data_IF_013907984988
#
_entry.id   IF_013907984988
#
_cell.length_a   1.000
_cell.length_b   1.000
_cell.length_c   1.000
_cell.angle_alpha   90.00
_cell.angle_beta   90.00
_cell.angle_gamma   90.00
#
_symmetry.space_group_name_H-M   'P 1'
#
loop_
_entity.id
_entity.type
_entity.pdbx_description
1 polymer ?
#
# COMPACT_ATOMS: atom_id res chain seq x y z
N UNK A 1 22.13 7.36 -23.62
CA UNK A 1 20.99 6.49 -23.13
C UNK A 1 19.47 8.12 -23.16
N UNK A 2 19.04 8.08 -24.32
CA UNK A 2 18.26 8.85 -23.79
C UNK A 2 17.07 8.40 -24.64
N UNK A 3 16.07 8.70 -23.48
CA UNK A 3 14.83 7.68 -23.86
C UNK A 3 13.75 6.97 -22.37
N UNK A 4 14.54 7.40 -21.52
CA UNK A 4 14.19 6.82 -20.32
C UNK A 4 13.98 7.71 -19.23
N UNK A 5 12.70 8.31 -18.79
CA UNK A 5 12.48 9.22 -17.94
C UNK A 5 12.64 8.61 -16.53
N UNK A 6 12.83 9.19 -15.62
CA UNK A 6 12.95 9.05 -14.24
C UNK A 6 12.03 10.17 -13.63
N UNK A 7 11.36 9.80 -12.67
CA UNK A 7 10.71 10.79 -11.42
C UNK A 7 11.96 10.77 -10.26
N UNK A 8 11.72 11.72 -10.11
CA UNK A 8 12.77 11.92 -8.30
C UNK A 8 11.63 11.69 -7.56
N UNK A 9 12.57 11.48 -5.75
CA UNK A 9 11.98 11.16 -4.80
C UNK A 9 10.60 11.83 -4.77
N UNK A 10 9.68 10.99 -4.05
CA UNK A 10 8.55 11.53 -3.81
C UNK A 10 8.14 11.92 -2.45
N UNK A 11 9.02 11.45 -1.41
CA UNK A 11 9.25 11.55 0.07
C UNK A 11 10.38 12.31 0.02
N UNK A 12 10.44 13.01 1.08
CA UNK A 12 11.29 13.88 1.60
C UNK A 12 12.55 12.45 2.72
N UNK A 13 13.70 12.67 2.53
CA UNK A 13 14.94 11.35 3.01
C UNK A 13 14.74 11.31 4.52
N UNK A 14 14.25 12.53 5.26
CA UNK A 14 13.93 12.15 6.49
C UNK A 14 12.83 11.90 6.80
N UNK A 15 11.66 11.93 6.24
CA UNK A 15 10.62 11.43 5.97
C UNK A 15 10.41 9.63 6.00
N UNK A 16 11.49 9.53 4.93
CA UNK A 16 11.38 7.95 4.31
C UNK A 16 12.65 7.54 5.51
N UNK A 17 13.49 7.87 6.30
CA UNK A 17 14.37 7.18 7.35
C UNK A 17 13.08 7.15 8.58
N UNK A 18 11.90 7.85 8.79
CA UNK A 18 11.10 7.98 9.86
C UNK A 18 10.28 6.60 9.39
N UNK A 19 9.53 6.47 8.35
CA UNK A 19 8.99 5.38 7.78
C UNK A 19 9.73 4.08 7.86
N UNK A 20 10.50 4.03 7.73
CA UNK A 20 11.98 2.88 7.36
C UNK A 20 12.00 2.27 9.09
N UNK A 21 12.20 3.37 10.46
CA UNK A 21 11.99 2.97 11.04
C UNK A 21 11.07 2.38 11.72
N UNK A 22 10.06 2.56 11.77
CA UNK A 22 8.33 2.46 12.07
C UNK A 22 8.68 1.31 11.58
N UNK A 23 8.73 0.41 10.42
CA UNK A 23 8.31 -0.53 9.89
C UNK A 23 9.58 -1.62 10.06
N UNK A 24 10.56 -0.85 10.79
CA UNK A 24 11.57 -2.45 11.09
C UNK A 24 11.46 -2.47 12.57
N UNK A 25 10.90 -1.72 13.30
CA UNK A 25 10.72 -1.47 14.78
C UNK A 25 9.62 -2.85 14.95
N UNK A 26 8.61 -3.46 14.22
CA UNK A 26 7.95 -4.58 14.54
C UNK A 26 8.95 -5.97 14.50
N UNK A 27 9.54 -5.75 13.35
CA UNK A 27 10.63 -6.95 12.90
C UNK A 27 11.21 -7.05 14.45
N UNK A 28 12.38 -5.94 14.64
CA UNK A 28 13.11 -5.83 16.06
C UNK A 28 11.96 -6.56 17.66
N UNK A 29 11.18 -6.18 17.24
CA UNK A 29 10.02 -6.49 18.36
C UNK A 29 10.20 -7.92 18.32
N UNK A 30 9.63 -8.36 17.25
CA UNK A 30 9.41 -9.81 16.74
C UNK A 30 10.69 -10.70 17.50
N UNK A 31 12.02 -10.31 17.16
CA UNK A 31 13.02 -10.96 17.49
C UNK A 31 13.09 -11.08 18.65
N UNK A 32 13.15 -9.66 19.55
CA UNK A 32 13.52 -9.84 21.08
C UNK A 32 12.22 -10.83 21.76
N UNK A 33 11.18 -11.13 21.29
CA UNK A 33 10.16 -11.87 21.25
C UNK A 33 10.53 -13.35 21.14
N UNK A 34 10.85 -13.48 19.79
CA UNK A 34 11.41 -15.18 19.92
C UNK A 34 12.63 -15.04 20.54
N UNK A 35 13.72 -14.52 20.72
CA UNK A 35 14.74 -14.73 21.85
C UNK A 35 14.24 -14.64 23.68
N UNK A 36 13.20 -14.11 23.91
CA UNK A 36 12.84 -14.38 25.17
C UNK A 36 11.62 -16.03 25.30
N UNK A 37 11.27 -16.20 23.95
CA UNK A 37 10.68 -17.68 24.30
C UNK A 37 9.54 -17.65 25.38
N UNK A 38 8.76 -18.44 24.51
CA UNK A 38 7.54 -18.79 26.14
C UNK A 38 5.99 -17.95 25.60
N UNK A 39 5.01 -18.56 25.65
CA UNK A 39 3.72 -18.35 25.47
C UNK A 39 3.13 -16.84 25.85
N UNK A 40 3.57 -16.31 26.91
CA UNK A 40 3.04 -14.79 27.46
C UNK A 40 4.77 -14.27 27.79
N UNK A 41 4.94 -13.24 27.08
CA UNK A 41 6.30 -12.43 27.45
C UNK A 41 5.86 -10.32 27.00
N UNK A 42 6.71 -10.53 28.27
CA UNK A 42 7.04 -8.72 28.61
C UNK A 42 8.03 -8.33 28.16
N UNK A 43 7.95 -6.79 27.13
CA UNK A 43 9.33 -6.17 27.03
C UNK A 43 9.47 -5.33 27.82
N UNK A 44 10.03 -4.99 28.93
CA UNK A 44 10.10 -4.01 29.92
C UNK A 44 10.55 -2.78 29.27
N UNK A 45 12.06 -2.90 28.17
CA UNK A 45 12.46 -1.62 27.52
C UNK A 45 12.79 -2.49 26.23
N UNK A 46 12.97 -1.47 25.61
CA UNK A 46 13.68 -1.37 23.93
C UNK A 46 14.18 -0.12 23.75
N UNK A 47 15.53 -0.07 23.84
CA UNK A 47 16.43 0.63 23.14
C UNK A 47 17.30 0.34 21.78
N UNK A 48 16.73 1.15 20.87
CA UNK A 48 17.30 0.86 19.31
C UNK A 48 18.25 2.00 18.86
N UNK A 49 19.19 1.69 18.83
CA UNK A 49 20.00 2.54 18.14
C UNK A 49 20.71 2.53 16.73
N UNK A 50 20.56 3.27 15.51
CA UNK A 50 20.69 3.24 14.28
C UNK A 50 22.01 4.13 14.01
N UNK A 51 23.06 3.61 13.88
CA UNK A 51 24.26 3.80 12.93
C UNK A 51 24.67 3.92 11.94
N UNK A 52 25.60 4.80 11.27
CA UNK A 52 25.75 5.04 9.76
C UNK A 52 24.72 5.47 9.08
N UNK A 53 23.34 6.20 9.59
CA UNK A 53 22.59 6.53 8.57
C UNK A 53 22.91 6.79 7.61
N UNK A 54 22.53 7.26 6.42
CA UNK A 54 23.18 7.26 5.42
C UNK A 54 22.12 7.21 4.14
N UNK A 55 21.86 8.12 2.78
CA UNK A 55 21.13 8.33 1.84
C UNK A 55 21.74 7.51 0.62
N UNK A 56 21.02 6.02 0.66
CA UNK A 56 21.49 4.98 -0.99
C UNK A 56 19.76 5.76 -1.98
N UNK A 57 21.03 6.49 -2.71
CA UNK A 57 19.64 6.59 -4.33
C UNK A 57 19.89 4.94 -4.99
N UNK A 58 18.75 4.37 -5.00
CA UNK A 58 18.73 3.51 -5.93
C UNK A 58 17.45 3.71 -7.36
N UNK A 59 17.64 3.12 -8.26
CA UNK A 59 17.28 3.15 -9.33
C UNK A 59 16.12 2.02 -9.81
N UNK A 60 14.80 1.94 -9.09
CA UNK A 60 14.11 1.11 -9.06
C UNK A 60 13.62 1.24 -10.59
N UNK A 61 13.08 0.27 -11.32
CA UNK A 61 12.41 -0.27 -12.30
C UNK A 61 11.32 -0.14 -12.64
N UNK A 62 10.23 0.82 -13.02
CA UNK A 62 9.10 0.99 -13.16
C UNK A 62 8.77 0.45 -14.74
N UNK A 63 6.82 0.48 -14.81
CA UNK A 63 6.72 0.42 -16.36
C UNK A 63 5.26 1.10 -16.00
N UNK A 64 5.15 2.60 -16.73
CA UNK A 64 3.97 3.27 -17.16
C UNK A 64 3.43 3.24 -18.51
N UNK A 65 2.03 3.21 -17.98
CA UNK A 65 1.41 3.10 -19.86
C UNK A 65 0.04 3.99 -19.10
N UNK A 66 -0.74 3.93 -20.56
CA UNK A 66 -1.84 4.76 -20.64
C UNK A 66 -2.59 4.32 -21.08
N UNK A 67 -4.26 4.57 -21.40
CA UNK A 67 -5.18 3.94 -22.51
C UNK A 67 -6.27 4.94 -22.50
N UNK A 68 -6.98 5.57 -23.18
CA UNK A 68 -8.00 6.13 -23.43
C UNK A 68 -9.19 4.93 -23.64
N UNK A 69 -10.33 5.58 -22.62
CA UNK A 69 -11.43 4.89 -22.43
C UNK A 69 -12.59 6.28 -22.15
N UNK A 70 -13.74 6.34 -22.79
CA UNK A 70 -14.76 7.07 -22.71
C UNK A 70 -14.49 8.31 -22.37
N UNK A 71 -13.58 9.31 -23.12
CA UNK A 71 -12.87 10.37 -23.24
C UNK A 71 -12.39 10.90 -22.07
N UNK A 72 -11.70 9.50 -21.23
CA UNK A 72 -10.79 9.47 -20.16
C UNK A 72 -9.76 9.13 -20.24
N UNK A 73 -8.36 9.57 -19.50
CA UNK A 73 -7.31 8.76 -20.28
C UNK A 73 -6.96 8.11 -18.60
N UNK A 74 -6.71 6.80 -18.57
CA UNK A 74 -6.55 5.96 -17.33
C UNK A 74 -4.94 5.83 -17.03
N UNK A 75 -4.24 5.78 -16.20
CA UNK A 75 -2.86 5.71 -16.52
C UNK A 75 -2.67 4.46 -15.08
N UNK A 76 -2.30 3.68 -15.20
CA UNK A 76 -1.43 2.46 -14.65
C UNK A 76 0.16 3.14 -14.55
N UNK A 77 0.44 2.14 -13.28
CA UNK A 77 2.51 1.76 -13.32
C UNK A 77 2.37 0.60 -12.70
N UNK A 78 3.33 -0.31 -13.44
CA UNK A 78 3.45 -1.37 -13.20
C UNK A 78 5.26 -1.45 -12.47
N UNK A 79 5.33 -2.08 -11.18
CA UNK A 79 6.40 -2.52 -10.61
C UNK A 79 7.05 -3.63 -11.26
N UNK A 80 8.38 -3.29 -12.10
CA UNK A 80 9.34 -3.85 -12.57
C UNK A 80 9.77 -5.83 -12.03
N UNK A 81 10.14 -5.48 -10.41
CA UNK A 81 10.73 -6.63 -10.11
C UNK A 81 9.44 -7.19 -9.20
N UNK A 82 8.38 -6.73 -8.91
CA UNK A 82 7.65 -7.83 -7.73
C UNK A 82 5.93 -8.23 -9.29
N UNK A 83 5.71 -7.34 -10.22
CA UNK A 83 4.50 -7.78 -10.84
C UNK A 83 3.16 -6.67 -10.47
N UNK A 84 3.26 -5.98 -9.33
CA UNK A 84 2.11 -5.24 -8.59
C UNK A 84 1.87 -4.07 -9.86
N UNK A 85 0.82 -4.29 -9.88
CA UNK A 85 -0.22 -3.12 -10.61
C UNK A 85 -0.85 -2.05 -10.04
N UNK A 86 -0.46 -0.62 -10.16
CA UNK A 86 -0.65 0.20 -8.97
C UNK A 86 -1.60 1.36 -10.46
N UNK A 87 -3.00 1.86 -10.56
CA UNK A 87 -3.02 2.51 -11.50
C UNK A 87 -4.93 2.82 -11.45
N UNK A 88 -5.34 4.09 -12.29
CA UNK A 88 -6.83 3.64 -11.72
C UNK A 88 -7.46 3.22 -13.20
N UNK A 89 -8.65 2.88 -12.71
CA UNK A 89 -9.58 1.92 -13.93
C UNK A 89 -11.07 2.34 -14.10
N UNK A 90 -11.57 2.25 -14.88
CA UNK A 90 -12.81 2.46 -15.31
C UNK A 90 -13.83 1.57 -14.33
N UNK A 91 -14.68 2.29 -13.51
CA UNK A 91 -15.76 1.99 -12.54
C UNK A 91 -16.60 1.64 -13.49
N UNK A 92 -17.46 0.79 -13.86
CA UNK A 92 -18.88 0.35 -13.92
C UNK A 92 -19.97 1.00 -13.34
N UNK A 93 -20.22 1.75 -14.18
CA UNK A 93 -21.67 2.54 -13.07
C UNK A 93 -23.07 1.37 -12.84
N UNK A 94 -22.72 0.46 -13.90
CA UNK A 94 -23.89 -0.27 -13.65
C UNK A 94 -24.11 -1.03 -13.07
N UNK A 95 -22.57 -1.88 -12.54
CA UNK A 95 -22.50 -2.72 -11.39
C UNK A 95 -22.35 -2.15 -10.37
N UNK A 96 -22.61 -0.94 -10.20
CA UNK A 96 -22.40 -0.37 -8.94
C UNK A 96 -23.68 0.18 -8.43
N UNK A 97 -24.71 -0.18 -8.94
CA UNK A 97 -26.17 0.71 -9.76
C UNK A 97 -26.45 -0.49 -9.09
N UNK A 98 -26.63 -1.44 -9.54
CA UNK A 98 -27.08 -2.96 -9.53
C UNK A 98 -26.45 -3.59 -7.87
N UNK A 99 -25.36 -3.05 -7.29
CA UNK A 99 -25.42 -3.72 -6.29
C UNK A 99 -25.87 -2.78 -4.97
N UNK A 100 -26.34 -1.31 -5.37
CA UNK A 100 -27.06 -0.55 -4.53
C UNK A 100 -28.37 -1.34 -4.27
N UNK A 101 -28.68 -1.35 -5.58
CA UNK A 101 -30.33 -1.58 -5.33
C UNK A 101 -30.35 -2.98 -4.90
N UNK A 102 -29.60 -4.04 -5.13
CA UNK A 102 -29.98 -5.19 -4.56
C UNK A 102 -29.81 -4.72 -2.67
N UNK A 103 -28.77 -4.36 -2.24
CA UNK A 103 -28.81 -3.90 -0.89
C UNK A 103 -30.22 -3.39 -0.36
N UNK A 104 -31.11 -1.85 -1.06
CA UNK A 104 -31.66 -1.61 -1.06
C UNK A 104 -33.22 -2.85 -0.88
N UNK A 105 -33.32 -3.54 -1.52
CA UNK A 105 -34.26 -4.47 -1.63
C UNK A 105 -34.09 -5.70 -0.52
N UNK A 106 -32.82 -6.11 -0.21
CA UNK A 106 -32.52 -6.81 1.00
C UNK A 106 -33.12 -6.35 2.34
N UNK A 107 -32.46 -4.75 2.31
CA UNK A 107 -33.05 -4.08 3.61
C UNK A 107 -34.82 -4.01 3.89
N UNK A 108 -35.66 -3.55 2.37
CA UNK A 108 -36.72 -3.57 2.32
C UNK A 108 -37.57 -4.81 2.83
N UNK A 109 -37.23 -6.04 2.54
CA UNK A 109 -37.60 -6.98 2.32
C UNK A 109 -36.78 -7.62 4.37
N UNK A 110 -35.98 -7.25 4.64
CA UNK A 110 -35.89 -7.47 6.21
C UNK A 110 -36.82 -6.62 6.91
N UNK A 111 -37.09 -5.24 6.58
CA UNK A 111 -37.79 -4.21 6.90
C UNK A 111 -39.40 -5.22 6.94
N UNK A 112 -39.55 -5.48 6.14
CA UNK A 112 -41.45 -6.12 6.33
C UNK A 112 -41.57 -7.52 6.54
N UNK A 113 -40.52 -8.40 7.29
CA UNK A 113 -40.20 -9.87 7.54
C UNK A 113 -39.79 -9.44 8.96
N UNK A 114 -39.27 -8.26 9.66
CA UNK A 114 -39.29 -8.10 11.24
C UNK A 114 -40.31 -6.98 11.80
N UNK A 115 -40.71 -6.01 11.01
CA UNK A 115 -41.80 -5.36 11.14
C UNK A 115 -42.96 -6.07 11.37
#
# INVERSE_FOLDING_TARGET
MSGFRSETYQIDPVQGLSIAIEQTEGEIRSVIMDDIGGDEQTIESMDSEYLNKAIKYIMLPVWTSAYHYNDKTYQFTVNACTGEVIGQRPLSIIKIVLFVIMILILTALVWLFVG
#
